data_IF_702662677994
#
_entry.id   IF_702662677994
#
_cell.length_a   1.000
_cell.length_b   1.000
_cell.length_c   1.000
_cell.angle_alpha   90.00
_cell.angle_beta   90.00
_cell.angle_gamma   90.00
#
_symmetry.space_group_name_H-M   'P 1'
#
loop_
_entity.id
_entity.type
_entity.pdbx_description
1 polymer ?
#
# COMPACT_ATOMS: atom_id res chain seq x y z
N UNK A 1 -24.07 8.54 23.76
CA UNK A 1 -23.34 7.82 23.47
C UNK A 1 -22.47 7.71 22.32
N UNK A 2 -21.17 7.80 22.35
CA UNK A 2 -20.39 8.33 21.67
C UNK A 2 -20.49 7.40 20.40
N UNK A 3 -20.76 8.37 18.89
CA UNK A 3 -20.90 7.11 17.47
C UNK A 3 -19.79 6.93 17.26
N UNK A 4 -19.41 5.65 16.87
CA UNK A 4 -18.84 4.82 15.70
C UNK A 4 -18.39 6.02 14.73
N UNK A 5 -17.33 6.32 14.33
CA UNK A 5 -16.98 7.39 13.21
C UNK A 5 -16.29 5.82 12.31
N UNK A 6 -17.34 5.97 10.86
CA UNK A 6 -16.58 5.02 9.89
C UNK A 6 -16.20 5.81 8.71
N UNK A 7 -15.17 5.83 8.12
CA UNK A 7 -14.45 6.00 7.05
C UNK A 7 -14.74 5.35 5.83
N UNK A 8 -15.41 6.24 4.80
CA UNK A 8 -15.93 5.46 3.84
C UNK A 8 -15.26 6.40 2.55
N UNK A 9 -14.59 5.87 1.67
CA UNK A 9 -14.19 6.28 0.55
C UNK A 9 -15.34 7.41 -1.03
N UNK A 10 -15.02 8.72 -0.28
CA UNK A 10 -16.00 9.21 -1.39
C UNK A 10 -15.81 9.33 -2.77
N UNK A 11 -14.77 9.12 -3.62
CA UNK A 11 -14.77 8.87 -5.15
C UNK A 11 -14.10 7.43 -5.54
N UNK A 12 -14.07 7.39 -7.09
CA UNK A 12 -12.97 6.26 -7.85
C UNK A 12 -14.32 5.06 -7.42
N UNK A 13 -13.27 3.90 -8.07
CA UNK A 13 -13.72 2.88 -8.01
C UNK A 13 -13.72 1.80 -6.95
N UNK A 14 -13.20 2.27 -6.34
CA UNK A 14 -13.42 1.83 -3.98
C UNK A 14 -14.86 1.71 -3.56
N UNK A 15 -15.30 3.28 -3.98
CA UNK A 15 -16.45 3.80 -3.62
C UNK A 15 -17.76 3.10 -4.82
N UNK A 16 -17.41 2.94 -5.69
CA UNK A 16 -18.57 1.84 -7.16
C UNK A 16 -18.68 0.73 -5.86
N UNK A 17 -17.72 -0.19 -6.00
CA UNK A 17 -17.46 -1.37 -5.18
C UNK A 17 -17.95 -1.48 -4.15
N UNK A 18 -17.83 -0.66 -2.81
CA UNK A 18 -17.86 -0.45 -1.74
C UNK A 18 -19.58 -0.03 -1.64
N UNK A 19 -20.23 0.63 -2.34
CA UNK A 19 -21.37 1.19 -2.90
C UNK A 19 -22.20 -0.67 -2.94
N UNK A 20 -21.98 -1.07 -3.72
CA UNK A 20 -22.57 -2.26 -4.30
C UNK A 20 -22.31 -3.47 -3.03
N UNK A 21 -21.49 -3.58 -2.67
CA UNK A 21 -21.10 -4.22 -1.22
C UNK A 21 -22.16 -3.85 -0.41
N UNK A 22 -22.40 -2.91 0.49
CA UNK A 22 -23.05 -2.58 1.10
C UNK A 22 -24.67 -2.69 0.95
N UNK A 23 -24.78 -2.46 -0.48
CA UNK A 23 -26.34 -2.48 -0.98
C UNK A 23 -26.56 -4.24 -1.13
N UNK A 24 -25.57 -5.33 -1.73
CA UNK A 24 -25.75 -6.48 -1.31
C UNK A 24 -26.04 -6.92 -0.22
N UNK A 25 -25.78 -6.28 1.29
CA UNK A 25 -25.87 -6.82 2.67
C UNK A 25 -26.87 -6.05 3.33
N UNK A 26 -27.89 -5.14 2.22
CA UNK A 26 -29.30 -4.61 2.71
C UNK A 26 -28.68 -3.80 3.41
N UNK A 27 -27.39 -2.72 3.85
CA UNK A 27 -27.05 -1.54 4.10
C UNK A 27 -27.05 -0.23 3.18
N UNK A 28 -28.27 0.16 3.81
CA UNK A 28 -28.24 1.49 2.96
C UNK A 28 -27.84 3.01 3.49
N UNK A 29 -27.30 4.12 2.90
CA UNK A 29 -26.25 5.23 3.24
C UNK A 29 -27.27 6.35 2.75
N UNK A 30 -27.17 6.71 4.01
CA UNK A 30 -28.08 8.79 3.85
C UNK A 30 -26.73 9.65 4.10
N UNK A 31 -26.89 10.25 2.59
CA UNK A 31 -25.87 11.84 3.11
C UNK A 31 -26.94 13.01 3.66
N UNK A 32 -26.23 13.20 4.59
CA UNK A 32 -26.87 14.56 5.39
C UNK A 32 -26.53 15.66 5.01
N UNK A 33 -27.11 15.87 3.44
CA UNK A 33 -26.91 17.10 3.28
C UNK A 33 -26.59 16.95 1.63
N UNK A 34 -26.38 18.22 0.72
CA UNK A 34 -26.05 18.17 -0.75
C UNK A 34 -25.06 17.67 -0.97
N UNK A 35 -24.72 17.32 -1.90
CA UNK A 35 -23.52 16.35 -2.94
C UNK A 35 -22.32 16.79 -3.08
N UNK A 36 -21.92 17.87 -1.69
CA UNK A 36 -20.94 17.93 -1.02
C UNK A 36 -19.96 17.83 0.04
N UNK A 37 -21.28 17.21 0.93
CA UNK A 37 -21.15 16.38 2.52
C UNK A 37 -20.16 15.63 2.72
N UNK A 38 -19.71 15.43 3.31
CA UNK A 38 -18.45 14.52 3.68
C UNK A 38 -19.09 14.01 4.98
N UNK A 39 -20.34 14.41 5.16
CA UNK A 39 -20.78 12.91 6.59
C UNK A 39 -21.97 12.87 6.09
N UNK A 40 -22.31 11.57 7.01
CA UNK A 40 -23.67 10.83 6.63
C UNK A 40 -23.98 9.77 7.79
N UNK A 41 -24.87 9.16 7.27
CA UNK A 41 -25.37 7.70 8.50
C UNK A 41 -25.80 6.62 7.77
N UNK A 42 -25.99 5.46 7.95
CA UNK A 42 -26.82 4.51 7.88
C UNK A 42 -28.43 4.73 8.29
N UNK A 43 -29.18 4.22 6.59
CA UNK A 43 -30.61 4.33 7.55
C UNK A 43 -31.23 3.59 8.17
N UNK A 44 -30.37 2.02 8.11
CA UNK A 44 -31.04 0.92 8.98
C UNK A 44 -30.30 0.68 10.32
N UNK A 45 -29.13 1.33 10.53
CA UNK A 45 -28.23 1.35 12.12
C UNK A 45 -28.20 2.96 12.49
N UNK A 46 -28.32 2.46 14.02
CA UNK A 46 -28.02 3.62 15.01
C UNK A 46 -26.47 3.96 15.56
N UNK A 47 -25.90 4.65 15.46
CA UNK A 47 -24.72 4.66 16.50
C UNK A 47 -23.53 5.22 15.48
N UNK A 48 -23.38 5.20 14.30
CA UNK A 48 -22.42 5.13 13.21
C UNK A 48 -22.73 6.63 12.71
N UNK A 49 -21.28 7.44 12.63
CA UNK A 49 -21.19 8.62 11.88
C UNK A 49 -20.13 8.15 10.38
N UNK A 50 -20.64 8.25 9.64
CA UNK A 50 -20.13 8.34 8.19
C UNK A 50 -19.23 9.58 7.71
N UNK A 51 -17.99 9.06 7.58
CA UNK A 51 -17.35 9.91 7.05
C UNK A 51 -16.77 9.84 5.40
N UNK A 52 -16.99 10.54 4.62
CA UNK A 52 -16.42 10.20 2.99
C UNK A 52 -15.05 11.36 2.83
N UNK A 53 -14.13 10.61 2.62
CA UNK A 53 -13.26 10.86 2.51
C UNK A 53 -11.84 9.69 1.17
N UNK A 54 -10.91 10.70 0.94
CA UNK A 54 -9.83 9.85 0.04
C UNK A 54 -9.83 8.18 0.89
N UNK A 55 -8.87 7.63 -0.01
CA UNK A 55 -8.33 6.30 0.84
C UNK A 55 -7.44 6.68 1.40
N UNK A 56 -6.42 7.68 1.38
CA UNK A 56 -5.08 7.98 1.55
C UNK A 56 -5.71 8.89 2.96
N UNK A 57 -6.65 9.48 2.83
CA UNK A 57 -6.93 10.47 4.23
C UNK A 57 -7.71 9.33 5.52
N UNK A 58 -8.36 8.66 4.87
CA UNK A 58 -9.16 7.42 5.87
C UNK A 58 -7.96 6.74 6.36
N UNK A 59 -6.82 5.93 5.81
CA UNK A 59 -5.74 5.49 6.01
C UNK A 59 -4.75 6.29 7.75
N UNK A 60 -4.79 7.55 7.39
CA UNK A 60 -4.04 8.36 7.91
C UNK A 60 -4.80 8.69 9.49
N UNK A 61 -6.18 8.78 9.35
CA UNK A 61 -6.95 9.16 10.18
C UNK A 61 -7.47 8.22 10.83
N UNK A 62 -7.19 7.02 10.54
CA UNK A 62 -7.41 5.34 11.22
C UNK A 62 -5.98 5.51 11.86
N UNK A 63 -4.88 5.32 11.47
CA UNK A 63 -3.51 6.00 12.28
C UNK A 63 -3.62 6.48 13.29
N UNK A 64 -4.09 7.94 13.12
CA UNK A 64 -4.33 9.19 14.07
C UNK A 64 -5.44 8.74 15.61
N UNK A 65 -6.15 7.85 15.05
CA UNK A 65 -7.35 7.26 16.18
C UNK A 65 -8.68 8.29 16.03
N UNK A 66 -8.35 9.01 15.09
CA UNK A 66 -9.84 10.04 14.75
C UNK A 66 -10.97 9.35 14.14
N UNK A 67 -10.42 7.92 13.41
CA UNK A 67 -11.57 7.24 12.83
C UNK A 67 -11.33 5.70 13.80
N UNK A 68 -12.62 5.12 14.23
CA UNK A 68 -12.68 3.89 15.05
C UNK A 68 -12.30 2.75 13.70
N UNK A 69 -13.34 2.71 12.73
CA UNK A 69 -13.20 1.82 11.62
C UNK A 69 -13.29 2.56 9.97
N UNK A 70 -12.81 2.09 9.37
CA UNK A 70 -12.17 2.26 7.88
C UNK A 70 -12.38 1.53 6.69
N UNK A 71 -12.89 1.73 5.63
CA UNK A 71 -12.95 1.04 4.19
C UNK A 71 -11.55 1.75 3.39
N UNK A 72 -10.56 0.96 3.18
CA UNK A 72 -9.39 1.29 2.73
C UNK A 72 -8.44 0.98 1.64
N UNK A 73 -7.62 0.88 1.10
CA UNK A 73 -6.41 -0.45 0.66
C UNK A 73 -5.23 -0.57 1.59
N UNK A 74 -5.16 -1.84 1.47
CA UNK A 74 -3.92 -2.38 2.39
C UNK A 74 -2.38 -1.66 2.20
N UNK A 75 -2.64 -1.65 1.04
CA UNK A 75 -1.52 -0.85 0.30
C UNK A 75 -0.69 0.59 1.30
N UNK A 76 -1.78 0.96 1.51
CA UNK A 76 -1.89 2.65 1.94
C UNK A 76 -1.77 2.11 2.95
N UNK A 77 -2.61 1.29 4.21
CA UNK A 77 -1.97 1.01 5.71
C UNK A 77 -0.35 0.72 5.94
N UNK A 78 -0.32 -0.41 4.90
CA UNK A 78 1.50 -1.22 4.94
C UNK A 78 2.33 0.30 4.63
N UNK A 79 1.66 1.28 3.69
CA UNK A 79 2.73 2.83 3.51
C UNK A 79 2.68 3.56 4.81
N UNK A 80 1.84 3.26 5.36
CA UNK A 80 2.26 4.07 7.11
C UNK A 80 2.57 3.12 7.86
N UNK A 81 2.46 2.46 7.66
CA UNK A 81 3.31 1.35 9.42
C UNK A 81 4.74 1.18 8.34
N UNK A 82 5.60 2.54 9.06
CA UNK A 82 6.90 2.37 8.71
C UNK A 82 7.94 2.08 9.71
N UNK A 83 7.37 1.93 11.20
CA UNK A 83 8.06 0.95 12.00
C UNK A 83 7.37 0.57 13.12
N UNK A 84 6.97 -0.99 12.87
CA UNK A 84 6.72 -1.58 13.84
C UNK A 84 5.22 -1.19 14.67
N UNK A 85 4.70 -0.34 14.51
CA UNK A 85 3.96 -0.02 15.33
C UNK A 85 2.53 0.92 14.77
N UNK A 86 1.79 -0.01 13.78
CA UNK A 86 0.39 0.54 13.19
C UNK A 86 -0.54 0.67 14.12
N UNK A 87 -0.99 0.96 14.48
CA UNK A 87 -2.39 1.69 15.33
C UNK A 87 -3.41 0.90 14.69
N UNK A 88 -3.44 0.25 13.06
CA UNK A 88 -4.66 -0.52 12.73
C UNK A 88 -4.44 -1.35 12.47
N UNK A 89 -5.48 -2.45 12.26
CA UNK A 89 -5.78 -3.94 11.85
C UNK A 89 -6.47 -4.31 11.06
N UNK A 90 -5.89 -4.41 9.84
CA UNK A 90 -6.95 -5.13 9.14
C UNK A 90 -7.67 -6.52 9.63
N UNK A 91 -9.34 -6.22 9.52
CA UNK A 91 -10.02 -6.63 10.30
C UNK A 91 -10.45 -7.52 8.94
N UNK A 92 -11.26 -7.65 8.01
CA UNK A 92 -11.72 -7.81 6.71
C UNK A 92 -11.45 -7.84 5.39
N UNK A 93 -10.89 -8.72 4.79
CA UNK A 93 -10.39 -8.39 3.11
C UNK A 93 -12.13 -8.39 2.40
N UNK A 94 -12.28 -7.46 1.58
CA UNK A 94 -13.89 -7.42 1.03
C UNK A 94 -13.62 -7.97 -0.23
N UNK A 95 -12.04 -8.37 -0.91
CA UNK A 95 -11.86 -9.11 -1.99
C UNK A 95 -12.61 -8.51 -3.67
N UNK A 96 -12.16 -7.18 -3.54
CA UNK A 96 -12.47 -6.52 -4.34
C UNK A 96 -11.49 -5.27 -4.52
N UNK A 97 -11.47 -4.24 -5.89
CA UNK A 97 -10.34 -3.53 -6.08
C UNK A 97 -9.07 -3.82 -6.22
N UNK A 98 -8.59 -5.23 -5.94
CA UNK A 98 -7.40 -5.65 -5.92
C UNK A 98 -6.83 -4.21 -6.82
N UNK A 99 -5.31 -4.30 -6.39
CA UNK A 99 -3.72 -3.68 -6.99
C UNK A 99 -2.77 -3.91 -6.88
N UNK A 100 -2.13 -4.13 -7.61
CA UNK A 100 -0.88 -4.51 -7.59
C UNK A 100 0.35 -3.55 -7.46
N UNK A 101 1.21 -3.62 -6.59
CA UNK A 101 2.39 -2.79 -6.63
C UNK A 101 3.84 -2.88 -7.90
N UNK A 102 4.24 -2.96 -8.60
CA UNK A 102 5.08 -3.05 -9.46
C UNK A 102 6.20 -2.07 -9.39
N UNK A 103 7.25 -3.12 -9.68
CA UNK A 103 8.50 -1.82 -10.13
C UNK A 103 8.18 -2.07 -11.96
N UNK A 104 8.36 -1.25 -12.40
CA UNK A 104 8.30 -0.37 -14.17
C UNK A 104 10.29 0.03 -14.13
N UNK A 105 10.37 -0.74 -15.20
CA UNK A 105 11.68 -0.18 -15.81
C UNK A 105 11.56 0.80 -17.39
N UNK A 106 11.97 1.53 -17.98
CA UNK A 106 11.78 1.89 -19.38
C UNK A 106 11.96 0.86 -20.39
N UNK A 107 11.23 0.49 -20.91
CA UNK A 107 11.08 -0.37 -22.33
C UNK A 107 12.24 -0.69 -23.23
N UNK A 108 12.99 0.46 -23.23
CA UNK A 108 14.12 0.57 -24.00
C UNK A 108 15.34 -0.29 -23.11
N UNK A 109 14.95 -0.89 -22.02
CA UNK A 109 15.97 -1.52 -21.48
C UNK A 109 15.94 -3.11 -21.56
N UNK A 110 15.95 -3.78 -22.17
CA UNK A 110 16.02 -5.14 -23.26
C UNK A 110 15.88 -5.83 -22.89
N UNK A 111 17.38 -5.90 -21.79
CA UNK A 111 18.03 -7.32 -21.03
C UNK A 111 17.55 -6.87 -19.15
N UNK A 112 16.82 -5.93 -19.47
CA UNK A 112 16.21 -5.92 -17.62
C UNK A 112 14.37 -6.79 -17.56
N UNK A 113 14.97 -8.30 -17.69
CA UNK A 113 13.44 -8.74 -17.16
C UNK A 113 13.17 -8.98 -15.80
N UNK A 114 13.87 -9.29 -14.92
CA UNK A 114 13.44 -9.72 -13.55
C UNK A 114 14.60 -8.31 -13.04
N UNK A 115 14.48 -9.02 -11.13
CA UNK A 115 14.69 -8.08 -10.26
C UNK A 115 16.41 -7.95 -10.56
N UNK A 116 16.90 -9.68 -10.41
CA UNK A 116 18.68 -9.41 -10.34
C UNK A 116 18.82 -8.56 -11.91
N UNK A 117 18.22 -8.81 -12.68
CA UNK A 117 18.67 -8.31 -14.07
C UNK A 117 19.22 -6.13 -13.68
N UNK A 118 17.77 -5.85 -13.03
CA UNK A 118 17.67 -4.46 -12.39
C UNK A 118 18.71 -4.66 -11.39
N UNK A 119 19.32 -5.28 -10.55
CA UNK A 119 20.55 -5.21 -9.59
C UNK A 119 21.74 -5.19 -10.46
N UNK A 120 21.98 -5.79 -11.94
CA UNK A 120 22.98 -5.99 -12.25
C UNK A 120 23.21 -4.08 -13.07
N UNK A 121 22.18 -3.80 -13.89
CA UNK A 121 21.90 -2.66 -14.12
C UNK A 121 22.19 -1.61 -13.20
N UNK A 122 21.46 -1.19 -12.14
CA UNK A 122 21.79 -0.58 -10.96
C UNK A 122 23.33 -0.39 -10.35
N UNK A 123 24.21 -1.49 -10.68
CA UNK A 123 25.30 -1.43 -9.99
C UNK A 123 26.09 -0.76 -11.58
N UNK A 124 26.14 -1.45 -12.53
CA UNK A 124 27.08 -0.69 -13.78
C UNK A 124 26.39 0.84 -14.15
N UNK A 125 25.41 1.47 -13.51
CA UNK A 125 24.94 2.67 -13.41
C UNK A 125 25.77 3.66 -12.48
N UNK A 126 25.58 3.32 -11.23
CA UNK A 126 26.99 3.67 -10.57
C UNK A 126 28.10 3.78 -11.19
N UNK A 127 28.62 2.62 -11.53
CA UNK A 127 30.05 2.56 -12.17
C UNK A 127 30.29 3.68 -12.91
N UNK A 128 29.35 3.71 -14.35
CA UNK A 128 29.08 4.43 -15.26
C UNK A 128 29.03 5.90 -15.16
N UNK A 129 28.21 6.13 -14.41
CA UNK A 129 27.71 7.49 -14.09
C UNK A 129 27.80 8.16 -12.93
N UNK A 130 28.42 7.93 -11.84
CA UNK A 130 28.80 7.76 -10.31
C UNK A 130 27.54 8.55 -9.07
N UNK A 131 26.59 7.73 -10.17
CA UNK A 131 25.18 8.23 -8.98
C UNK A 131 24.41 6.93 -8.87
N UNK A 132 23.48 6.82 -8.29
CA UNK A 132 22.25 5.41 -8.18
C UNK A 132 21.30 5.71 -8.60
N UNK A 133 20.73 4.98 -9.10
CA UNK A 133 19.63 5.10 -10.03
C UNK A 133 18.67 5.34 -8.87
N UNK A 134 17.65 6.01 -9.35
CA UNK A 134 16.01 6.88 -8.93
C UNK A 134 15.09 5.87 -8.80
N UNK A 135 14.10 6.10 -8.12
CA UNK A 135 13.53 5.48 -8.29
C UNK A 135 12.15 6.47 -8.00
N UNK A 136 11.27 6.71 -8.66
CA UNK A 136 9.81 7.47 -8.48
C UNK A 136 8.77 6.44 -7.87
N UNK A 137 8.43 6.58 -6.85
CA UNK A 137 7.37 6.48 -6.23
C UNK A 137 6.24 7.12 -5.47
N UNK A 138 5.15 6.70 -5.31
CA UNK A 138 4.12 7.37 -3.96
C UNK A 138 4.16 6.46 -2.83
N UNK A 139 4.62 5.07 -2.78
CA UNK A 139 4.91 4.76 -1.77
C UNK A 139 6.58 4.26 -1.43
N UNK A 140 6.78 4.98 -0.61
CA UNK A 140 8.40 5.41 -0.31
C UNK A 140 8.51 4.25 0.72
N UNK A 141 7.90 3.78 2.02
CA UNK A 141 8.09 3.12 3.01
C UNK A 141 8.08 1.46 1.74
N UNK A 142 6.87 1.22 1.49
CA UNK A 142 6.76 -0.54 0.80
C UNK A 142 7.81 -0.08 -0.62
N UNK A 143 8.01 0.54 -1.01
CA UNK A 143 9.35 0.52 -1.98
C UNK A 143 10.60 0.13 -1.23
N UNK A 144 10.70 0.96 -0.51
CA UNK A 144 12.26 0.84 0.60
C UNK A 144 12.46 -0.84 0.87
N UNK A 145 11.62 -1.21 1.78
CA UNK A 145 11.55 -2.84 2.15
C UNK A 145 10.94 -3.80 1.04
N UNK A 146 10.97 -3.52 0.26
CA UNK A 146 10.52 -4.42 -1.05
C UNK A 146 12.66 -4.56 -1.39
N UNK A 147 13.12 -3.63 -1.91
CA UNK A 147 14.06 -3.20 -2.21
C UNK A 147 15.45 -3.98 -0.54
N UNK A 148 15.40 -3.32 0.41
CA UNK A 148 15.74 -4.35 1.46
C UNK A 148 15.66 -5.78 1.43
N UNK A 149 14.63 -6.05 0.99
CA UNK A 149 14.70 -7.95 1.46
C UNK A 149 14.89 -8.33 0.19
N UNK A 150 15.21 -7.83 -0.57
CA UNK A 150 15.95 -8.09 -2.21
C UNK A 150 17.73 -8.12 -1.77
N UNK A 151 18.20 -6.71 -1.37
CA UNK A 151 19.51 -6.75 -0.67
C UNK A 151 19.77 -8.27 0.10
N UNK A 152 19.53 -8.22 0.89
CA UNK A 152 19.07 -9.48 2.20
C UNK A 152 19.01 -10.84 1.26
N UNK A 153 18.64 -11.15 0.45
CA UNK A 153 17.94 -12.33 -0.39
C UNK A 153 18.79 -12.70 -1.63
N UNK A 154 19.81 -11.56 -2.01
CA UNK A 154 20.67 -11.82 -3.16
C UNK A 154 22.07 -12.24 -1.94
N UNK A 155 22.70 -13.22 -2.70
CA UNK A 155 24.03 -13.80 -2.06
C UNK A 155 25.05 -12.33 -2.55
N UNK A 156 25.41 -11.81 -1.33
CA UNK A 156 26.78 -10.90 -1.57
C UNK A 156 27.88 -11.34 -2.51
N UNK A 157 28.53 -10.85 -3.15
CA UNK A 157 29.80 -11.10 -3.92
C UNK A 157 31.01 -11.27 -2.73
N UNK A 158 30.81 -11.15 -1.77
CA UNK A 158 31.51 -11.82 -0.57
C UNK A 158 31.93 -12.77 -0.24
N UNK A 159 30.71 -13.72 -0.40
CA UNK A 159 29.99 -15.12 0.11
C UNK A 159 30.79 -16.02 -1.69
N UNK A 160 30.67 -15.15 -2.89
CA UNK A 160 31.49 -16.19 -3.70
C UNK A 160 32.88 -16.48 -3.33
N UNK A 161 33.58 -16.24 -2.77
CA UNK A 161 34.98 -15.99 -2.47
C UNK A 161 35.33 -17.27 -1.02
N UNK A 162 34.03 -17.14 -0.40
CA UNK A 162 34.65 -18.16 0.39
C UNK A 162 34.55 -19.77 0.11
N UNK A 163 34.00 -20.19 -0.84
CA UNK A 163 33.80 -21.67 -1.64
C UNK A 163 35.01 -21.86 -2.62
N UNK A 164 35.97 -21.30 -2.70
CA UNK A 164 37.24 -22.39 -2.82
C UNK A 164 38.56 -22.03 -1.83
N UNK A 165 38.15 -23.52 -0.88
CA UNK A 165 39.83 -23.79 0.07
C UNK A 165 40.37 -25.01 -1.41
N UNK A 166 40.88 -24.90 -1.57
CA UNK A 166 41.57 -26.11 -2.44
C UNK A 166 41.85 -27.03 -1.43
N UNK A 167 41.25 -28.40 -1.67
CA UNK A 167 41.78 -29.25 -1.18
C UNK A 167 43.28 -30.30 -1.26
N UNK A 168 43.84 -29.68 -0.24
CA UNK A 168 45.10 -30.11 0.10
C UNK A 168 45.50 -31.84 -0.18
N UNK A 169 45.91 -32.94 -0.71
CA UNK A 169 46.27 -34.00 -0.91
C UNK A 169 47.16 -33.83 0.36
#
# INVERSE_FOLDING_TARGET
MSKIKLGLPSKGRIQEDMNNFLASAGIEIKKDGGQRTYVGSFSNFEGFELRFLSANEIAKELNSGNLHLGLTGLDLIRELDSKDSSNVIPLLELGFSRADVIAAVPNSWIDVSNMKDLADVSRDFVRLHDRRLRVATKFQNLTRNFFICLLYTSPSPRDRTRSRMPSSA
#
